data_IF_494056410445
#
_entry.id   IF_494056410445
#
_cell.length_a   1.000
_cell.length_b   1.000
_cell.length_c   1.000
_cell.angle_alpha   90.00
_cell.angle_beta   90.00
_cell.angle_gamma   90.00
#
_symmetry.space_group_name_H-M   'P 1'
#
loop_
_entity.id
_entity.type
_entity.pdbx_description
1 polymer ?
#
# COMPACT_ATOMS: atom_id res chain seq x y z
N UNK A 1 28.64 6.14 23.08
CA UNK A 1 28.55 6.32 21.51
C UNK A 1 28.14 5.03 20.92
N UNK A 2 27.26 4.53 20.27
CA UNK A 2 26.58 3.54 19.17
C UNK A 2 25.74 2.46 19.97
N UNK A 3 24.18 3.68 19.66
CA UNK A 3 23.14 3.58 19.64
C UNK A 3 22.54 1.57 19.66
N UNK A 4 21.54 1.22 20.26
CA UNK A 4 20.83 0.47 20.86
C UNK A 4 19.50 0.45 19.12
N UNK A 5 19.97 -1.30 18.78
CA UNK A 5 19.28 -1.44 17.44
C UNK A 5 18.05 -1.36 18.21
N UNK A 6 16.98 -0.66 18.00
CA UNK A 6 15.85 -1.18 18.29
C UNK A 6 14.68 -2.29 17.73
N UNK A 7 15.25 -3.62 17.70
CA UNK A 7 14.20 -4.79 16.91
C UNK A 7 12.73 -4.46 16.70
N UNK A 8 12.20 -3.81 15.53
CA UNK A 8 10.75 -3.67 15.62
C UNK A 8 10.70 -4.88 14.44
N UNK A 9 10.25 -5.74 15.51
CA UNK A 9 9.23 -6.71 14.80
C UNK A 9 8.03 -6.67 15.27
N UNK A 10 7.01 -5.97 14.29
CA UNK A 10 6.07 -5.88 14.67
C UNK A 10 5.32 -7.13 14.17
N UNK A 11 4.53 -7.62 15.37
CA UNK A 11 4.10 -8.92 15.47
C UNK A 11 2.96 -9.45 14.09
N UNK A 12 3.53 -10.26 13.73
CA UNK A 12 2.65 -10.50 12.38
C UNK A 12 1.24 -10.76 11.85
N UNK A 13 0.72 -10.93 13.38
CA UNK A 13 -0.68 -10.94 13.95
C UNK A 13 -1.80 -10.17 13.92
N UNK A 14 -1.58 -9.07 14.96
CA UNK A 14 -1.98 -8.14 15.73
C UNK A 14 -2.87 -7.21 15.09
N UNK A 15 -2.90 -6.45 13.67
CA UNK A 15 -3.33 -5.47 12.58
C UNK A 15 -3.93 -5.87 11.73
N UNK A 16 -3.92 -7.00 11.45
CA UNK A 16 -4.94 -7.57 9.99
C UNK A 16 -6.58 -7.22 10.40
N UNK A 17 -7.35 -6.34 10.91
CA UNK A 17 -8.45 -5.95 11.03
C UNK A 17 -9.10 -6.33 9.40
N UNK A 18 -8.38 -6.45 8.00
CA UNK A 18 -8.98 -6.29 6.65
C UNK A 18 -8.34 -7.36 6.32
N UNK A 19 -9.58 -8.01 5.60
CA UNK A 19 -8.69 -8.77 4.35
C UNK A 19 -7.81 -8.16 3.44
N UNK A 20 -6.50 -8.71 2.96
CA UNK A 20 -6.02 -8.23 1.98
C UNK A 20 -6.64 -8.94 0.62
N UNK A 21 -6.52 -7.85 -0.68
CA UNK A 21 -7.18 -8.61 -1.40
C UNK A 21 -5.71 -8.43 -2.11
N UNK A 22 -6.02 -9.91 -2.73
CA UNK A 22 -4.25 -9.99 -4.10
C UNK A 22 -4.97 -8.97 -5.85
N UNK A 23 -4.57 -8.26 -5.91
CA UNK A 23 -5.02 -8.02 -7.68
C UNK A 23 -3.73 -7.55 -8.03
N UNK A 24 -3.98 -7.05 -9.56
CA UNK A 24 -2.24 -6.88 -10.48
C UNK A 24 -3.60 -5.73 -10.77
N UNK A 25 -3.32 -4.33 -10.63
CA UNK A 25 -3.58 -2.99 -11.06
C UNK A 25 -2.50 -2.31 -11.10
N UNK A 26 -2.48 -1.22 -12.30
CA UNK A 26 -1.02 -0.59 -12.46
C UNK A 26 -1.35 0.92 -11.69
N UNK A 27 -0.50 1.77 -11.77
CA UNK A 27 -0.50 3.08 -11.36
C UNK A 27 0.61 3.92 -11.43
N UNK A 28 0.83 5.01 -10.88
CA UNK A 28 1.75 5.76 -10.44
C UNK A 28 1.80 6.21 -8.99
N UNK A 29 3.29 6.53 -8.45
CA UNK A 29 3.09 7.23 -7.20
C UNK A 29 4.02 8.17 -7.54
N UNK A 30 3.91 9.18 -7.06
CA UNK A 30 4.96 10.22 -6.25
C UNK A 30 5.82 10.01 -5.01
N UNK A 31 7.59 10.44 -4.91
CA UNK A 31 7.74 10.48 -3.53
C UNK A 31 7.77 12.29 -3.21
N UNK A 32 8.43 11.90 -1.79
CA UNK A 32 8.71 13.25 -1.46
C UNK A 32 9.44 14.67 -2.05
N UNK A 33 10.25 14.09 -2.93
CA UNK A 33 11.18 14.73 -3.61
C UNK A 33 10.14 15.03 -5.47
N UNK A 34 9.24 14.89 -5.54
CA UNK A 34 8.15 15.06 -6.33
C UNK A 34 8.35 14.40 -7.68
N UNK A 35 9.50 13.00 -7.75
CA UNK A 35 9.48 12.36 -8.94
C UNK A 35 8.58 11.29 -8.98
N UNK A 36 7.80 10.80 -9.76
CA UNK A 36 6.72 10.29 -10.37
C UNK A 36 7.58 8.39 -10.72
N UNK A 37 7.01 7.43 -10.55
CA UNK A 37 7.18 6.32 -10.75
C UNK A 37 6.13 5.39 -11.26
N UNK A 38 5.76 4.41 -12.23
CA UNK A 38 4.99 3.48 -12.20
C UNK A 38 4.89 2.94 -11.02
N UNK A 39 3.66 1.59 -11.21
CA UNK A 39 3.73 0.95 -9.78
C UNK A 39 2.74 -0.28 -10.36
N UNK A 40 2.96 -1.67 -9.91
CA UNK A 40 1.78 -2.86 -9.74
C UNK A 40 1.07 -2.64 -8.52
N UNK A 41 0.26 -2.49 -7.86
CA UNK A 41 -0.57 -2.95 -7.23
C UNK A 41 -0.37 -4.36 -7.20
N UNK A 42 0.29 -5.25 -5.69
CA UNK A 42 0.51 -6.59 -5.50
C UNK A 42 -0.55 -7.42 -4.65
N UNK A 43 -0.91 -6.49 -3.11
CA UNK A 43 -1.98 -6.59 -2.51
C UNK A 43 -2.58 -5.08 -1.79
N UNK A 44 -3.69 -5.34 -1.83
CA UNK A 44 -4.31 -4.36 -1.09
C UNK A 44 -5.36 -4.68 0.26
N UNK A 45 -5.50 -3.70 0.81
CA UNK A 45 -6.29 -3.68 2.34
C UNK A 45 -6.99 -2.03 2.03
N UNK A 46 -7.88 -1.67 3.16
CA UNK A 46 -8.53 -0.07 3.46
C UNK A 46 -7.40 0.14 4.03
N UNK A 47 -6.47 -0.14 4.63
CA UNK A 47 -5.72 0.43 5.48
C UNK A 47 -4.31 0.57 5.00
N UNK A 48 -3.30 -0.60 4.30
CA UNK A 48 -2.63 -0.75 3.72
C UNK A 48 -2.50 -1.35 2.02
N UNK A 49 -1.57 -0.69 1.39
CA UNK A 49 -1.33 -1.49 -0.23
C UNK A 49 0.35 -1.80 -0.44
N UNK A 50 0.45 -3.05 -0.60
CA UNK A 50 1.41 -3.59 -1.25
C UNK A 50 2.11 -3.02 -2.61
N UNK A 51 2.81 -2.38 -3.03
CA UNK A 51 3.20 -1.86 -4.35
C UNK A 51 4.78 -2.56 -4.95
N UNK A 52 4.23 -3.07 -6.10
CA UNK A 52 6.31 -3.54 -6.71
C UNK A 52 6.51 -2.26 -7.89
N UNK A 53 7.84 -2.04 -7.67
CA UNK A 53 8.58 -0.85 -8.63
C UNK A 53 9.84 -0.93 -8.74
N UNK A 54 10.31 -0.15 -9.02
CA UNK A 54 11.79 -0.59 -9.74
C UNK A 54 12.24 0.83 -8.58
N UNK A 55 11.43 1.83 -7.76
CA UNK A 55 11.92 2.81 -7.39
C UNK A 55 11.32 2.86 -5.89
N UNK A 56 12.01 2.76 -5.20
CA UNK A 56 12.00 2.15 -4.05
C UNK A 56 12.10 3.92 -2.58
N UNK A 57 10.77 4.39 -2.04
CA UNK A 57 10.58 5.53 -1.06
C UNK A 57 11.32 4.30 0.54
N UNK A 58 11.59 5.49 0.97
CA UNK A 58 12.21 5.09 2.33
C UNK A 58 11.19 4.76 3.41
N UNK A 59 11.22 3.97 4.41
CA UNK A 59 9.97 4.44 5.51
C UNK A 59 10.20 5.49 6.62
N UNK A 60 8.93 5.67 6.57
CA UNK A 60 8.71 7.17 6.97
C UNK A 60 8.25 8.20 6.05
N UNK A 61 8.39 8.03 4.33
CA UNK A 61 8.68 8.57 3.64
C UNK A 61 7.21 9.13 2.82
N UNK A 62 6.64 9.88 3.08
CA UNK A 62 5.10 10.52 2.38
C UNK A 62 4.95 9.74 0.83
N UNK A 63 3.95 9.17 0.32
CA UNK A 63 3.41 9.21 -0.65
C UNK A 63 2.19 9.52 -1.41
N UNK A 64 1.76 9.67 -2.47
CA UNK A 64 0.83 9.95 -3.57
C UNK A 64 1.00 8.80 -4.67
N UNK A 65 -0.40 7.83 -3.88
CA UNK A 65 -0.30 7.15 -5.57
C UNK A 65 -1.64 6.93 -6.33
N UNK A 66 -1.46 7.04 -8.01
CA UNK A 66 -2.84 6.97 -8.44
C UNK A 66 -2.77 5.97 -9.17
N UNK A 67 -3.83 4.73 -8.64
CA UNK A 67 -4.18 3.60 -8.94
C UNK A 67 -5.10 3.46 -9.68
N UNK A 68 -5.37 2.64 -10.80
CA UNK A 68 -6.35 2.61 -11.68
C UNK A 68 -7.47 2.02 -11.04
N UNK A 69 -8.70 2.25 -11.32
CA UNK A 69 -10.17 2.47 -10.89
C UNK A 69 -10.34 2.04 -9.31
N UNK A 70 -8.92 2.62 -8.88
CA UNK A 70 -9.44 2.52 -6.99
C UNK A 70 -8.91 4.71 -7.06
N UNK A 71 -8.29 4.97 -7.69
CA UNK A 71 -8.12 5.89 -7.76
C UNK A 71 -6.77 6.65 -6.63
N UNK A 72 -6.86 8.28 -6.08
CA UNK A 72 -5.80 8.21 -5.48
C UNK A 72 -5.68 8.12 -4.20
N UNK A 73 -4.63 7.39 -3.60
CA UNK A 73 -4.62 6.94 -2.21
C UNK A 73 -2.98 7.60 -1.64
N UNK A 74 -3.08 8.09 -0.54
CA UNK A 74 -1.96 8.88 0.65
C UNK A 74 -1.78 7.90 1.21
N UNK A 75 -0.30 7.83 2.06
CA UNK A 75 0.42 6.98 3.28
C UNK A 75 1.72 7.74 3.02
N UNK A 76 2.25 6.45 3.69
CA UNK A 76 3.32 6.42 4.40
C UNK A 76 4.13 5.30 4.52
N UNK A 77 5.18 4.90 3.69
CA UNK A 77 6.16 3.56 3.14
C UNK A 77 6.25 3.66 4.74
N UNK A 78 5.87 2.28 5.17
CA UNK A 78 6.19 1.15 5.87
C UNK A 78 7.29 0.17 6.17
N UNK A 79 7.47 -0.39 5.19
CA UNK A 79 8.51 -1.09 4.61
C UNK A 79 9.01 -1.39 3.63
N UNK A 80 10.68 -1.52 3.16
CA UNK A 80 11.02 -2.15 1.72
C UNK A 80 10.93 -3.30 1.83
N UNK A 81 10.96 -3.76 0.36
CA UNK A 81 11.35 -5.20 -0.14
C UNK A 81 12.40 -5.10 -1.28
N UNK A 82 12.42 -6.32 -1.33
CA UNK A 82 13.68 -6.01 -2.83
C UNK A 82 12.68 -5.89 -4.33
N UNK A 83 11.68 -6.37 -4.32
CA UNK A 83 10.47 -5.82 -5.49
C UNK A 83 9.46 -4.26 -5.28
N UNK A 84 9.74 -3.93 -4.45
CA UNK A 84 8.85 -2.47 -4.34
C UNK A 84 8.84 -2.29 -2.86
N UNK A 85 7.63 -1.83 -2.14
CA UNK A 85 7.56 -0.86 -0.80
C UNK A 85 5.80 -1.37 -0.41
N UNK A 86 6.17 -1.86 1.09
CA UNK A 86 4.09 -1.54 1.43
C UNK A 86 4.83 0.36 1.87
N UNK A 87 2.72 0.59 2.16
CA UNK A 87 2.50 1.74 3.11
C UNK A 87 1.21 1.77 3.06
N UNK A 88 1.41 3.02 4.32
CA UNK A 88 -0.22 2.73 5.07
C UNK A 88 -1.38 3.36 4.14
N UNK A 89 -2.56 3.44 3.96
CA UNK A 89 -3.51 4.60 3.86
C UNK A 89 -3.99 5.39 4.78
N UNK A 90 -3.81 6.59 4.47
CA UNK A 90 -4.81 7.74 4.93
C UNK A 90 -5.44 8.49 4.37
N UNK A 91 -6.42 8.17 5.00
CA UNK A 91 -7.93 8.68 4.03
C UNK A 91 -9.24 8.70 5.54
N UNK A 92 -9.85 9.21 5.12
CA UNK A 92 -11.41 9.21 6.15
C UNK A 92 -11.87 7.60 6.33
N UNK A 93 -12.73 7.86 7.08
CA UNK A 93 -13.59 6.25 7.22
C UNK A 93 -14.12 6.05 6.24
N UNK A 94 -15.42 7.22 5.74
CA UNK A 94 -16.14 7.13 4.41
C UNK A 94 -15.01 6.71 3.36
N UNK A 95 -14.16 6.97 3.34
CA UNK A 95 -12.92 6.49 1.83
C UNK A 95 -12.76 5.37 2.74
N UNK A 96 -12.11 4.70 3.33
CA UNK A 96 -11.63 3.32 3.23
C UNK A 96 -12.92 2.47 3.84
N UNK A 97 -14.12 2.77 3.75
CA UNK A 97 -15.63 2.01 3.65
C UNK A 97 -15.41 1.87 1.79
N UNK A 98 -15.13 3.15 1.41
CA UNK A 98 -15.51 2.69 -0.27
C UNK A 98 -14.49 2.02 -0.88
N UNK A 99 -13.35 2.20 -0.25
CA UNK A 99 -12.42 1.36 -0.53
C UNK A 99 -12.23 -0.25 -0.43
N UNK A 100 -13.21 -0.31 0.84
CA UNK A 100 -13.42 -1.99 1.71
C UNK A 100 -14.41 -2.56 0.00
N UNK A 101 -15.76 -1.75 -0.21
CA UNK A 101 -16.44 -2.29 -1.11
C UNK A 101 -16.05 -2.38 -2.34
N UNK A 102 -14.71 -2.22 -2.92
CA UNK A 102 -14.66 -1.43 -4.34
C UNK A 102 -13.28 -3.02 -4.38
N UNK A 103 -12.44 -3.20 -3.03
CA UNK A 103 -11.46 -4.42 -3.03
C UNK A 103 -12.97 -5.39 -2.53
N UNK A 104 -13.64 -5.74 -2.25
CA UNK A 104 -14.37 -6.71 -2.03
C UNK A 104 -15.02 -7.01 -3.68
N UNK A 105 -15.48 -6.07 -4.05
CA UNK A 105 -16.00 -6.57 -5.56
C UNK A 105 -15.07 -6.71 -6.21
N UNK A 106 -13.98 -6.86 -6.48
CA UNK A 106 -12.43 -7.07 -7.17
C UNK A 106 -11.97 -8.49 -6.68
N UNK A 107 -12.10 -8.48 -5.32
CA UNK A 107 -12.04 -10.01 -5.05
C UNK A 107 -13.07 -11.18 -5.60
N UNK A 108 -14.11 -10.96 -5.95
CA UNK A 108 -15.05 -11.64 -6.47
C UNK A 108 -15.12 -11.89 -7.67
N UNK A 109 -15.07 -10.76 -8.53
CA UNK A 109 -14.40 -10.35 -10.22
C UNK A 109 -13.52 -11.48 -10.07
N UNK A 110 -12.00 -11.73 -9.83
CA UNK A 110 -11.60 -12.54 -9.71
C UNK A 110 -11.29 -14.10 -9.70
N UNK A 111 -12.54 -14.40 -9.06
CA UNK A 111 -12.86 -15.46 -8.69
C UNK A 111 -13.83 -16.98 -9.43
N UNK A 112 -14.69 -15.18 -10.44
CA UNK A 112 -15.54 -15.98 -11.58
C UNK A 112 -15.19 -15.85 -13.18
N UNK A 113 -13.56 -15.50 -13.20
CA UNK A 113 -12.94 -15.29 -14.83
C UNK A 113 -11.89 -17.22 -14.11
#
# INVERSE_FOLDING_TARGET
MRSTAVDFAPSRAERRNFQRVRVKIYGRFMLEDRTEHPCQVIDMSPGNVALRTERVGMPGEKVIAYIDHIGRVEGVVTRTSQDGFAMTVIASDRKKDKLAAQLTWLANKHELD
#
